data_IF_612106870708
#
_entry.id   IF_612106870708
#
_cell.length_a   1.000
_cell.length_b   1.000
_cell.length_c   1.000
_cell.angle_alpha   90.00
_cell.angle_beta   90.00
_cell.angle_gamma   90.00
#
_symmetry.space_group_name_H-M   'P 1'
#
loop_
_entity.id
_entity.type
_entity.pdbx_description
1 polymer ?
#
# COMPACT_ATOMS: atom_id res chain seq x y z
N UNK A 1 53.19 -3.61 15.27
CA UNK A 1 52.26 -2.36 15.48
C UNK A 1 50.96 -3.22 15.94
N UNK A 2 50.68 -3.42 16.70
CA UNK A 2 49.70 -4.03 17.46
C UNK A 2 48.16 -2.95 16.70
N UNK A 3 47.23 -3.43 16.13
CA UNK A 3 46.13 -2.26 15.98
C UNK A 3 45.23 -2.57 17.06
N UNK A 4 45.11 -1.23 17.67
CA UNK A 4 44.17 -1.33 18.86
C UNK A 4 42.63 -2.24 18.85
N UNK A 5 42.68 -2.99 19.44
CA UNK A 5 41.38 -3.18 19.55
C UNK A 5 39.85 -2.76 19.14
N UNK A 6 40.02 -1.49 19.80
CA UNK A 6 38.90 -0.12 19.18
C UNK A 6 38.95 0.27 17.85
N UNK A 7 39.57 -0.99 16.74
CA UNK A 7 39.62 -0.42 15.76
C UNK A 7 37.90 -1.13 14.55
N UNK A 8 37.87 -2.05 15.36
CA UNK A 8 36.56 -2.75 14.79
C UNK A 8 35.30 -2.26 16.00
N UNK A 9 34.64 -0.94 15.33
CA UNK A 9 33.87 -0.22 16.01
C UNK A 9 32.54 -1.40 15.54
N UNK A 10 31.81 -2.33 15.84
CA UNK A 10 30.69 -3.02 15.75
C UNK A 10 29.61 -2.40 15.43
N UNK A 11 29.76 -1.08 15.62
CA UNK A 11 28.71 0.04 15.27
C UNK A 11 28.96 0.37 13.44
N UNK A 12 30.15 1.11 13.15
CA UNK A 12 30.82 1.19 12.49
C UNK A 12 30.49 -0.06 11.40
N UNK A 13 30.87 -1.26 11.21
CA UNK A 13 30.79 -2.90 10.72
C UNK A 13 29.93 -3.10 10.33
N UNK A 14 28.85 -3.37 11.02
CA UNK A 14 27.59 -3.66 10.98
C UNK A 14 26.47 -2.89 10.00
N UNK A 15 26.85 -1.11 10.23
CA UNK A 15 26.01 -0.39 9.38
C UNK A 15 26.54 -0.34 8.00
N UNK A 16 27.68 -0.71 7.62
CA UNK A 16 28.08 -1.15 6.37
C UNK A 16 28.17 -2.20 5.54
N UNK A 17 28.17 -3.45 6.76
CA UNK A 17 27.44 -4.54 6.23
C UNK A 17 25.87 -4.64 6.35
N UNK A 18 25.04 -4.12 6.93
CA UNK A 18 23.39 -3.88 6.54
C UNK A 18 23.17 -3.12 5.18
N UNK A 19 23.88 -1.94 5.22
CA UNK A 19 23.89 -1.17 3.86
C UNK A 19 24.07 -1.97 2.35
N UNK A 20 25.29 -2.96 2.62
CA UNK A 20 25.55 -3.90 1.38
C UNK A 20 24.55 -4.85 1.13
N UNK A 21 24.03 -5.15 2.52
CA UNK A 21 22.95 -6.24 2.75
C UNK A 21 21.60 -5.57 1.63
N UNK A 22 21.17 -4.51 2.16
CA UNK A 22 20.10 -4.13 1.84
C UNK A 22 20.28 -4.04 0.44
N UNK A 23 21.34 -3.06 -0.21
CA UNK A 23 21.88 -3.64 -1.89
C UNK A 23 21.35 -4.38 -2.43
N UNK A 24 21.71 -5.57 -2.03
CA UNK A 24 21.67 -6.77 -2.90
C UNK A 24 20.55 -7.53 -2.89
N UNK A 25 19.88 -7.69 -1.60
CA UNK A 25 18.70 -8.40 -1.12
C UNK A 25 17.93 -7.68 -1.25
N UNK A 26 17.56 -6.18 -1.44
CA UNK A 26 16.63 -5.36 -1.49
C UNK A 26 16.00 -4.62 0.00
N UNK A 27 15.01 -3.70 -0.15
CA UNK A 27 14.49 -3.61 1.35
C UNK A 27 14.34 -4.46 2.22
N UNK A 28 14.82 -4.32 3.58
CA UNK A 28 14.40 -5.11 4.62
C UNK A 28 12.98 -5.34 4.59
N UNK A 29 11.46 -4.42 3.75
CA UNK A 29 10.37 -4.52 4.02
C UNK A 29 9.85 -6.16 3.21
N UNK A 30 10.44 -5.71 1.82
CA UNK A 30 10.16 -6.60 0.89
C UNK A 30 10.60 -8.19 1.41
N UNK A 31 11.57 -8.48 2.16
CA UNK A 31 12.12 -9.43 2.78
C UNK A 31 11.34 -9.98 4.04
N UNK A 32 10.75 -9.19 4.51
CA UNK A 32 9.79 -9.62 5.38
C UNK A 32 8.27 -10.10 5.41
N UNK A 33 8.14 -10.07 3.82
CA UNK A 33 7.13 -10.81 2.75
C UNK A 33 5.94 -9.98 3.48
N UNK A 34 5.77 -8.53 4.45
CA UNK A 34 4.65 -8.10 5.03
C UNK A 34 3.74 -7.00 3.93
N UNK A 35 4.36 -6.98 3.15
CA UNK A 35 3.81 -6.21 1.53
C UNK A 35 3.08 -6.93 0.53
N UNK A 36 3.22 -8.10 1.15
CA UNK A 36 2.44 -9.22 0.47
C UNK A 36 1.24 -9.70 1.73
N UNK A 37 1.64 -9.98 2.82
CA UNK A 37 0.83 -10.67 3.92
C UNK A 37 -0.09 -9.53 3.96
N UNK A 38 0.00 -7.76 3.67
CA UNK A 38 -1.14 -6.79 3.92
C UNK A 38 -2.15 -7.05 2.90
N UNK A 39 -1.52 -7.29 1.20
CA UNK A 39 -2.33 -7.15 0.15
C UNK A 39 -3.12 -8.68 0.01
N UNK A 40 -2.64 -9.83 0.55
CA UNK A 40 -3.64 -11.01 0.72
C UNK A 40 -4.36 -10.50 1.92
N UNK A 41 -4.08 -9.96 2.81
CA UNK A 41 -5.45 -9.76 4.16
C UNK A 41 -6.31 -9.10 3.33
N UNK A 42 -6.10 -8.33 2.33
CA UNK A 42 -7.42 -7.45 2.17
C UNK A 42 -8.15 -8.57 0.73
N UNK A 43 -7.05 -8.95 0.02
CA UNK A 43 -7.81 -9.74 -0.92
C UNK A 43 -8.85 -11.27 -0.39
N UNK A 44 -8.25 -11.63 0.70
CA UNK A 44 -9.34 -12.43 1.66
C UNK A 44 -10.76 -11.58 2.11
N UNK A 45 -10.29 -10.06 1.96
CA UNK A 45 -11.55 -9.50 2.62
C UNK A 45 -13.09 -9.66 1.25
N UNK A 46 -12.44 -9.69 0.11
CA UNK A 46 -13.43 -9.97 -1.15
C UNK A 46 -13.73 -11.12 -1.12
N UNK A 47 -13.24 -12.43 -0.36
CA UNK A 47 -14.13 -13.66 -0.51
C UNK A 47 -15.44 -13.88 0.17
N UNK A 48 -16.70 -13.15 -0.16
CA UNK A 48 -17.83 -13.25 0.28
C UNK A 48 -18.49 -14.27 -0.11
N UNK A 49 -18.16 -15.12 -1.22
CA UNK A 49 -18.71 -16.43 -1.91
C UNK A 49 -17.31 -17.67 -1.28
N UNK A 50 -17.73 -18.79 -0.62
CA UNK A 50 -16.74 -19.85 -0.52
C UNK A 50 -16.60 -20.59 -1.75
N UNK A 51 -17.45 -20.72 -2.25
CA UNK A 51 -17.93 -21.81 -3.73
C UNK A 51 -16.66 -21.59 -4.47
N UNK A 52 -17.04 -20.33 -4.92
CA UNK A 52 -16.03 -19.91 -6.10
C UNK A 52 -15.40 -18.79 -5.67
N UNK A 53 -14.26 -18.86 -4.56
CA UNK A 53 -13.15 -17.67 -3.84
C UNK A 53 -12.58 -17.18 -5.22
N UNK A 54 -12.01 -17.63 -6.62
CA UNK A 54 -11.26 -16.84 -7.31
C UNK A 54 -11.96 -15.99 -8.24
N UNK A 55 -13.37 -16.16 -8.13
CA UNK A 55 -14.26 -15.81 -9.19
C UNK A 55 -15.16 -14.46 -8.22
N UNK A 56 -15.29 -14.57 -6.89
CA UNK A 56 -15.64 -13.73 -6.21
C UNK A 56 -14.68 -12.73 -5.72
N UNK A 57 -13.55 -12.73 -5.53
CA UNK A 57 -11.98 -11.71 -5.68
C UNK A 57 -12.37 -11.07 -6.74
N UNK A 58 -12.29 -11.53 -8.26
CA UNK A 58 -11.99 -10.84 -9.72
C UNK A 58 -13.39 -10.07 -9.66
N UNK A 59 -14.59 -10.54 -9.39
CA UNK A 59 -16.01 -9.57 -9.00
C UNK A 59 -15.66 -8.08 -8.05
N UNK A 60 -15.55 -8.75 -7.14
CA UNK A 60 -15.28 -7.25 -5.83
C UNK A 60 -14.03 -6.84 -6.48
N UNK A 61 -12.82 -7.16 -6.51
CA UNK A 61 -11.93 -6.22 -7.33
C UNK A 61 -12.74 -5.15 -8.55
N UNK A 62 -12.83 -5.76 -9.47
CA UNK A 62 -13.46 -5.11 -10.80
C UNK A 62 -14.51 -3.77 -10.01
N UNK A 63 -15.55 -4.25 -9.04
CA UNK A 63 -16.02 -3.53 -8.68
C UNK A 63 -15.52 -2.08 -7.78
N UNK A 64 -14.54 -2.44 -7.14
CA UNK A 64 -13.73 -1.28 -6.85
C UNK A 64 -13.01 -0.49 -7.34
N UNK A 65 -12.34 -1.10 -8.30
CA UNK A 65 -11.86 -0.52 -9.44
C UNK A 65 -12.31 0.64 -10.59
N UNK A 66 -14.01 -0.24 -10.80
CA UNK A 66 -14.68 0.98 -11.30
C UNK A 66 -14.91 2.00 -10.59
N UNK A 67 -15.52 1.70 -9.40
CA UNK A 67 -16.26 2.94 -8.20
C UNK A 67 -15.18 3.86 -8.06
N UNK A 68 -13.52 3.43 -7.91
CA UNK A 68 -12.80 4.24 -7.99
C UNK A 68 -12.45 5.52 -9.31
N UNK A 69 -12.58 4.66 -10.32
CA UNK A 69 -12.39 5.20 -11.66
C UNK A 69 -13.71 6.13 -11.68
N UNK A 70 -14.59 5.65 -11.14
CA UNK A 70 -16.31 6.68 -11.80
C UNK A 70 -15.65 7.70 -10.49
N UNK A 71 -15.32 7.62 -9.41
CA UNK A 71 -15.20 8.77 -8.76
C UNK A 71 -14.28 9.92 -8.92
N UNK A 72 -12.76 9.55 -9.46
CA UNK A 72 -11.91 10.13 -10.21
C UNK A 72 -13.12 10.56 -11.25
N UNK A 73 -13.48 10.05 -12.14
CA UNK A 73 -13.84 10.89 -13.02
C UNK A 73 -15.22 11.66 -12.92
N UNK A 74 -15.64 11.45 -12.28
CA UNK A 74 -16.94 12.59 -11.37
C UNK A 74 -16.23 13.69 -11.02
N UNK A 75 -14.92 13.39 -10.29
CA UNK A 75 -14.58 14.98 -9.66
C UNK A 75 -13.94 15.35 -10.93
N UNK A 76 -13.54 15.39 -11.59
CA UNK A 76 -12.89 15.97 -12.95
C UNK A 76 -14.41 16.67 -14.02
N UNK A 77 -15.25 16.28 -13.68
CA UNK A 77 -16.30 16.90 -14.64
C UNK A 77 -16.80 17.72 -13.92
N UNK A 78 -17.20 19.17 -14.25
CA UNK A 78 -17.88 20.02 -13.87
C UNK A 78 -18.91 19.95 -14.14
N UNK A 79 -20.13 19.55 -13.32
CA UNK A 79 -21.81 19.77 -13.30
C UNK A 79 -21.88 20.78 -13.83
N UNK A 80 -22.89 20.28 -15.11
CA UNK A 80 -23.54 21.40 -16.03
C UNK A 80 -24.93 21.81 -14.97
N UNK A 81 -25.32 23.08 -14.81
CA UNK A 81 -26.43 23.06 -14.08
C UNK A 81 -26.68 22.65 -12.38
N UNK A 82 -25.87 22.38 -11.53
CA UNK A 82 -25.72 22.12 -10.27
C UNK A 82 -24.53 22.54 -9.59
N UNK A 83 -25.00 23.72 -8.36
CA UNK A 83 -24.15 24.31 -7.36
C UNK A 83 -23.35 23.69 -6.80
N UNK A 84 -21.80 23.23 -6.57
CA UNK A 84 -21.04 22.37 -6.08
C UNK A 84 -20.63 23.07 -4.37
N UNK A 85 -21.53 22.63 -3.84
CA UNK A 85 -21.35 22.61 -2.41
C UNK A 85 -20.17 22.27 -2.44
N UNK A 86 -19.10 22.79 -1.64
CA UNK A 86 -17.55 22.25 -1.63
C UNK A 86 -17.70 21.43 -0.17
N UNK A 87 -18.74 22.34 0.59
CA UNK A 87 -19.17 21.45 2.03
C UNK A 87 -19.44 20.13 2.43
N UNK A 88 -19.71 19.32 1.49
CA UNK A 88 -20.24 18.25 1.27
C UNK A 88 -19.50 16.90 1.19
N UNK A 89 -18.50 17.53 0.61
CA UNK A 89 -17.82 16.17 0.58
C UNK A 89 -17.15 15.15 1.63
N UNK A 90 -17.42 15.61 2.93
CA UNK A 90 -17.10 14.79 4.07
C UNK A 90 -18.28 13.68 4.55
N UNK A 91 -19.54 13.17 3.53
CA UNK A 91 -20.30 12.26 4.25
C UNK A 91 -20.33 11.36 3.39
N UNK A 92 -19.89 10.42 2.76
CA UNK A 92 -19.37 9.44 1.69
C UNK A 92 -18.33 8.66 1.81
N UNK A 93 -16.80 9.40 2.59
CA UNK A 93 -15.15 9.05 2.19
C UNK A 93 -15.05 8.34 3.81
N UNK A 94 -15.79 8.24 4.64
CA UNK A 94 -15.99 7.51 6.22
C UNK A 94 -15.85 6.32 6.02
N UNK A 95 -16.34 5.57 4.84
CA UNK A 95 -16.96 4.61 5.02
C UNK A 95 -15.39 2.84 4.41
N UNK A 96 -14.48 3.67 3.43
CA UNK A 96 -13.79 2.86 2.92
C UNK A 96 -12.11 3.41 3.00
N UNK A 97 -11.96 4.07 3.71
CA UNK A 97 -10.55 4.27 4.27
C UNK A 97 -10.25 3.20 5.15
N UNK A 98 -10.47 2.02 5.76
CA UNK A 98 -10.10 0.79 6.50
C UNK A 98 -9.20 0.45 5.33
N UNK A 99 -7.63 0.25 5.06
CA UNK A 99 -6.51 0.20 4.22
C UNK A 99 -5.89 0.79 3.97
N UNK A 100 -5.69 1.95 3.27
CA UNK A 100 -4.50 2.67 2.64
C UNK A 100 -3.73 3.28 3.87
N UNK A 101 -3.18 2.41 4.06
CA UNK A 101 -1.38 2.78 4.47
C UNK A 101 -0.65 2.75 3.20
N UNK A 102 -0.60 3.71 2.94
CA UNK A 102 0.88 4.19 1.89
C UNK A 102 1.35 2.93 1.04
N UNK A 103 0.70 3.18 -0.01
CA UNK A 103 1.65 2.49 -1.06
C UNK A 103 1.83 3.56 -2.13
N UNK A 104 2.07 4.80 -2.38
CA UNK A 104 2.59 5.88 -2.50
C UNK A 104 3.64 5.60 -3.56
N UNK A 105 3.41 4.88 -4.36
CA UNK A 105 4.68 4.84 -5.64
C UNK A 105 5.19 6.46 -5.58
N UNK A 106 6.08 6.63 -5.47
CA UNK A 106 7.02 8.00 -5.92
C UNK A 106 7.91 7.35 -5.65
N UNK A 107 8.57 7.37 -7.11
CA UNK A 107 9.76 6.88 -7.33
C UNK A 107 10.94 5.96 -6.62
#
# INVERSE_FOLDING_TARGET
>A
MFFPFSFFDIMAHLTVYLVREVQLCGPIFLRRLYPFERHIKILKGYVRNRYWPEACMIENYVAEEVVEYCNEYLHNINPIGVPIDHTAVNKYERGITSGKSHVVLTY
#
